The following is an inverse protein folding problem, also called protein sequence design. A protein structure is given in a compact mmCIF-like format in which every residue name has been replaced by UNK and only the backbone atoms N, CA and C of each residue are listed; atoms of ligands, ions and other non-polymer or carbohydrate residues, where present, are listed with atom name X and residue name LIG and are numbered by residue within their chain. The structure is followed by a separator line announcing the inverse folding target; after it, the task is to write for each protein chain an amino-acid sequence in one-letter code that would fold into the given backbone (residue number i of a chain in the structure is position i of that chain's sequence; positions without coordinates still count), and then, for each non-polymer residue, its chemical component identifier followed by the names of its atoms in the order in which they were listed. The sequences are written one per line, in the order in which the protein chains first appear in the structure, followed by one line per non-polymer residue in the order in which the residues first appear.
data_IF_818884599676
#
_entry.id   IF_818884599676
#
_cell.length_a   1.000
_cell.length_b   1.000
_cell.length_c   1.000
_cell.angle_alpha   90.00
_cell.angle_beta   90.00
_cell.angle_gamma   90.00
#
_symmetry.space_group_name_H-M   'P 1'
#
loop_
_entity.id
_entity.type
_entity.pdbx_description
1 polymer ?
#
# COMPACT_ATOMS: atom_id res chain seq x y z
N UNK A 1 -28.88 -1.44 30.97
CA UNK A 1 -28.37 -2.14 31.59
C UNK A 1 -26.98 -2.87 30.93
N UNK A 2 -26.15 -2.04 31.91
CA UNK A 2 -24.40 -2.43 31.87
C UNK A 2 -23.57 -2.52 30.57
N UNK A 3 -23.68 -1.31 29.76
CA UNK A 3 -22.35 -0.76 29.09
C UNK A 3 -21.30 -1.14 29.50
N UNK A 4 -20.81 -2.49 30.17
CA UNK A 4 -19.02 -2.60 30.93
C UNK A 4 -18.43 -2.86 29.54
N UNK A 5 -17.30 -2.32 29.34
CA UNK A 5 -16.01 -2.30 28.43
C UNK A 5 -15.63 -3.79 28.40
N UNK A 6 -15.60 -5.09 27.66
CA UNK A 6 -15.30 -5.87 27.67
C UNK A 6 -13.88 -6.12 26.88
N UNK A 7 -12.57 -5.54 27.27
CA UNK A 7 -11.69 -5.33 26.18
C UNK A 7 -10.14 -6.27 26.35
N UNK A 8 -10.49 -7.28 27.62
CA UNK A 8 -9.70 -7.97 27.26
C UNK A 8 -9.88 -9.29 26.68
N UNK A 9 -8.99 -10.16 25.51
CA UNK A 9 -9.01 -11.21 25.05
C UNK A 9 -9.70 -12.08 25.69
N UNK A 10 -10.25 -13.04 26.03
CA UNK A 10 -10.43 -14.42 27.22
C UNK A 10 -11.59 -14.36 28.38
N UNK A 11 -11.89 -13.13 28.30
CA UNK A 11 -12.66 -12.50 29.24
C UNK A 11 -14.17 -13.45 29.21
N UNK A 12 -14.15 -14.03 30.52
CA UNK A 12 -15.79 -15.10 30.57
C UNK A 12 -16.80 -14.15 30.80
N UNK A 13 -17.45 -14.49 30.05
CA UNK A 13 -19.19 -13.42 30.18
C UNK A 13 -20.15 -14.40 30.45
N UNK A 14 -21.45 -14.22 30.89
CA UNK A 14 -22.51 -15.25 30.80
C UNK A 14 -23.35 -15.22 29.47
N UNK A 15 -23.64 -16.30 28.91
CA UNK A 15 -24.11 -16.56 28.14
C UNK A 15 -25.27 -15.82 27.23
N UNK A 16 -26.05 -15.34 28.30
CA UNK A 16 -27.28 -14.50 28.21
C UNK A 16 -27.11 -13.08 27.81
N UNK A 17 -25.68 -12.54 27.77
CA UNK A 17 -25.32 -11.15 27.47
C UNK A 17 -25.30 -10.75 26.23
N UNK A 18 -26.24 -9.47 26.18
CA UNK A 18 -25.98 -9.05 24.77
C UNK A 18 -24.69 -8.60 24.29
N UNK A 19 -24.09 -8.69 23.49
CA UNK A 19 -22.76 -8.37 23.17
C UNK A 19 -22.89 -6.83 21.91
N UNK A 20 -22.85 -5.65 22.40
CA UNK A 20 -22.44 -4.97 21.38
C UNK A 20 -21.03 -4.10 21.07
N UNK A 21 -20.45 -4.58 19.75
CA UNK A 21 -19.30 -3.31 19.64
C UNK A 21 -19.14 -2.11 19.81
N UNK A 22 -18.51 -1.56 20.11
CA UNK A 22 -18.40 -0.25 20.45
C UNK A 22 -17.39 0.22 19.65
N UNK A 23 -17.40 1.53 18.42
CA UNK A 23 -16.55 1.63 17.82
C UNK A 23 -17.08 1.26 15.84
N UNK A 24 -16.09 1.82 15.73
CA UNK A 24 -16.07 1.69 14.02
C UNK A 24 -15.70 0.20 13.34
N UNK A 25 -16.14 -1.04 13.14
CA UNK A 25 -15.36 -1.57 12.78
C UNK A 25 -14.89 -1.67 11.59
N UNK A 26 -13.34 -1.63 11.78
CA UNK A 26 -12.34 -1.71 10.72
C UNK A 26 -12.97 -2.29 9.04
N UNK A 27 -13.31 -1.68 8.28
CA UNK A 27 -14.01 -2.23 7.10
C UNK A 27 -13.13 -3.47 6.09
N UNK A 28 -11.53 -3.25 6.62
CA UNK A 28 -10.56 -3.99 6.09
C UNK A 28 -9.84 -4.75 7.24
N UNK A 29 -9.28 -6.09 6.69
CA UNK A 29 -8.41 -6.65 7.57
C UNK A 29 -7.34 -6.09 8.07
N UNK A 30 -6.40 -5.34 7.66
CA UNK A 30 -5.46 -4.23 8.46
C UNK A 30 -5.75 -2.52 7.50
N UNK A 31 -5.21 -2.23 8.62
CA UNK A 31 -4.92 -0.69 8.18
C UNK A 31 -5.11 0.12 6.62
N UNK A 32 -3.83 -1.10 6.64
CA UNK A 32 -3.52 -0.47 5.02
C UNK A 32 -4.53 -0.07 3.86
N UNK A 33 -5.56 -1.42 3.91
CA UNK A 33 -6.67 -1.06 3.16
C UNK A 33 -7.48 0.41 3.42
N UNK A 34 -6.86 1.66 4.03
CA UNK A 34 -7.54 2.71 4.07
C UNK A 34 -6.42 2.91 2.66
N UNK A 35 -5.23 3.51 3.25
CA UNK A 35 -4.20 3.59 1.69
C UNK A 35 -4.71 3.51 0.44
N UNK A 36 -5.17 2.01 -0.07
CA UNK A 36 -5.49 1.85 -1.39
C UNK A 36 -6.75 2.19 -1.34
N UNK A 37 -7.95 3.02 -0.31
CA UNK A 37 -9.00 3.15 -0.82
C UNK A 37 -8.42 4.81 -0.93
N UNK A 38 -7.75 5.49 -0.24
CA UNK A 38 -7.29 6.78 -0.51
C UNK A 38 -7.19 6.90 -1.58
N UNK A 39 -6.05 5.87 -2.64
CA UNK A 39 -5.63 6.02 -3.71
C UNK A 39 -6.61 6.05 -4.22
N UNK A 40 -7.36 4.71 -4.58
CA UNK A 40 -8.50 4.52 -5.46
C UNK A 40 -9.08 5.93 -5.77
N UNK A 41 -9.77 6.58 -5.06
CA UNK A 41 -10.32 7.65 -4.46
C UNK A 41 -10.21 8.66 -5.49
N UNK A 42 -8.61 8.89 -4.45
CA UNK A 42 -7.85 9.85 -5.27
C UNK A 42 -7.86 10.17 -6.86
N UNK A 43 -7.18 9.48 -7.42
CA UNK A 43 -7.09 8.50 -8.53
C UNK A 43 -7.91 8.20 -9.56
N UNK A 44 -9.28 8.20 -9.44
CA UNK A 44 -10.04 7.84 -9.75
C UNK A 44 -10.03 6.34 -10.60
N UNK A 45 -9.15 5.55 -9.87
CA UNK A 45 -9.05 3.86 -10.44
C UNK A 45 -10.45 3.36 -10.51
N UNK A 46 -10.63 2.51 -11.31
CA UNK A 46 -11.48 1.41 -11.81
C UNK A 46 -10.82 -0.18 -11.40
N UNK A 47 -11.18 -1.08 -10.60
CA UNK A 47 -10.03 -2.25 -10.33
C UNK A 47 -10.80 -3.35 -11.14
N UNK A 48 -12.48 -2.84 -11.22
CA UNK A 48 -13.03 -4.29 -11.98
C UNK A 48 -12.44 -4.89 -12.73
N UNK A 49 -12.66 -6.58 -12.77
CA UNK A 49 -12.15 -7.34 -13.55
C UNK A 49 -10.70 -7.48 -13.80
N UNK A 50 -9.82 -6.37 -13.63
CA UNK A 50 -8.43 -6.78 -13.32
C UNK A 50 -7.93 -7.83 -12.47
N UNK A 51 -6.28 -8.27 -13.14
CA UNK A 51 -5.71 -8.96 -12.24
C UNK A 51 -4.34 -8.07 -11.80
N UNK A 52 -3.79 -8.06 -10.25
CA UNK A 52 -3.30 -7.57 -9.37
C UNK A 52 -2.48 -8.20 -8.33
N UNK A 53 -0.74 -7.66 -8.42
CA UNK A 53 0.02 -8.01 -7.61
C UNK A 53 -0.12 -6.99 -6.41
N UNK A 54 -0.20 -7.64 -5.09
CA UNK A 54 -0.22 -6.76 -3.86
C UNK A 54 1.41 -7.49 -3.52
N UNK A 55 2.25 -6.23 -3.32
CA UNK A 55 3.83 -6.24 -3.10
C UNK A 55 3.72 -6.06 -1.65
N UNK A 56 4.10 -6.49 -0.52
CA UNK A 56 4.34 -6.42 0.60
C UNK A 56 2.40 -6.72 1.57
N UNK A 57 2.27 -8.05 1.11
CA UNK A 57 1.04 -8.07 1.35
C UNK A 57 0.93 -7.63 3.08
N UNK A 58 1.55 -8.17 4.01
CA UNK A 58 1.35 -8.34 4.91
C UNK A 58 -0.20 -9.00 5.59
N UNK A 59 -0.75 -8.47 6.45
CA UNK A 59 -2.24 -8.80 6.50
C UNK A 59 -3.49 -8.89 5.47
N UNK A 60 -2.77 -8.07 4.70
CA UNK A 60 -3.38 -8.20 3.67
C UNK A 60 -4.83 -7.11 3.25
N UNK A 61 -4.37 -5.99 4.15
CA UNK A 61 -5.32 -4.97 4.01
C UNK A 61 -5.53 -4.37 2.32
N UNK A 62 -4.48 -4.19 1.68
CA UNK A 62 -4.47 -3.70 0.21
C UNK A 62 -5.43 -4.80 -0.72
N UNK A 63 -5.14 -5.86 -0.88
CA UNK A 63 -5.83 -6.82 -1.28
C UNK A 63 -7.28 -6.90 -0.83
N UNK A 64 -7.67 -7.13 0.24
CA UNK A 64 -9.05 -6.49 1.02
C UNK A 64 -9.47 -6.10 0.44
N UNK A 65 -9.26 -4.54 0.11
CA UNK A 65 -9.88 -3.41 -0.22
C UNK A 65 -9.60 -3.82 -1.95
N UNK A 66 -8.94 -4.39 -2.46
CA UNK A 66 -8.98 -4.54 -4.07
C UNK A 66 -10.08 -4.84 -4.21
N UNK A 67 -9.93 -6.48 -3.71
CA UNK A 67 -11.45 -6.89 -3.35
C UNK A 67 -12.64 -6.78 -3.37
N UNK A 68 -12.64 -5.71 -2.13
CA UNK A 68 -14.64 -5.19 -2.13
C UNK A 68 -14.30 -4.35 -3.72
N UNK A 69 -13.10 -3.59 -4.19
CA UNK A 69 -13.38 -2.98 -5.19
C UNK A 69 -13.86 -3.63 -6.44
N UNK A 70 -14.12 -5.26 -6.45
CA UNK A 70 -14.13 -5.61 -7.67
C UNK A 70 -13.10 -6.38 -8.39
N UNK A 71 -11.54 -6.53 -7.69
CA UNK A 71 -10.72 -7.11 -8.30
C UNK A 71 -11.00 -8.88 -8.73
N UNK A 72 -10.43 -9.33 -10.20
CA UNK A 72 -10.77 -10.33 -10.13
C UNK A 72 -10.08 -11.53 -9.68
N UNK A 73 -8.88 -11.17 -9.40
CA UNK A 73 -7.13 -11.82 -8.98
C UNK A 73 -6.50 -11.28 -8.20
N UNK A 74 -5.68 -11.71 -7.38
CA UNK A 74 -4.84 -10.97 -6.57
C UNK A 74 -3.73 -11.96 -5.79
N UNK A 75 -2.56 -11.55 -6.82
CA UNK A 75 -1.25 -12.27 -6.12
C UNK A 75 -0.86 -11.76 -4.72
N UNK A 76 -0.84 -12.06 -3.73
CA UNK A 76 -0.47 -11.52 -2.25
C UNK A 76 1.02 -11.74 -2.14
N UNK A 77 2.04 -11.07 -2.76
CA UNK A 77 3.23 -11.21 -2.36
C UNK A 77 4.10 -10.92 -1.14
N UNK A 78 4.44 -11.66 -0.20
CA UNK A 78 5.30 -11.00 0.82
C UNK A 78 6.37 -12.28 1.10
N UNK A 79 7.52 -11.42 1.73
CA UNK A 79 8.92 -12.44 2.30
C UNK A 79 8.32 -13.21 3.62
N UNK A 80 7.48 -12.51 4.41
CA UNK A 80 6.65 -12.78 5.50
C UNK A 80 6.53 -14.25 5.55
N UNK A 81 5.55 -14.97 6.64
CA UNK A 81 5.15 -15.90 6.63
C UNK A 81 4.15 -16.19 7.64
N UNK A 82 2.52 -16.93 7.01
CA UNK A 82 1.52 -16.87 7.92
C UNK A 82 1.03 -15.63 8.47
N UNK A 83 1.37 -14.19 7.58
CA UNK A 83 1.11 -12.79 8.10
C UNK A 83 -0.63 -12.51 7.10
N UNK A 84 -0.86 -13.30 6.14
CA UNK A 84 -1.85 -13.09 5.37
C UNK A 84 -3.25 -13.70 6.12
N UNK A 85 -3.93 -12.49 6.35
CA UNK A 85 -5.27 -12.89 7.30
C UNK A 85 -6.21 -13.86 6.27
N UNK A 86 -6.82 -14.88 7.53
CA UNK A 86 -7.56 -16.23 7.10
C UNK A 86 -8.21 -16.35 5.95
N UNK A 87 -8.94 -15.57 6.52
CA UNK A 87 -10.50 -14.87 4.71
C UNK A 87 -9.61 -14.65 3.97
N UNK A 88 -8.35 -14.12 3.91
CA UNK A 88 -7.78 -13.86 2.15
C UNK A 88 -7.14 -15.19 1.93
N UNK A 89 -6.41 -15.96 2.97
CA UNK A 89 -5.78 -17.37 2.55
C UNK A 89 -6.51 -18.49 1.59
N UNK A 90 -8.31 -18.13 2.25
CA UNK A 90 -8.78 -19.09 2.00
C UNK A 90 -9.89 -18.57 0.55
N UNK A 91 -9.78 -17.28 0.37
CA UNK A 91 -10.54 -17.12 -0.86
C UNK A 91 -10.08 -17.16 -2.31
N UNK A 92 -10.94 -17.61 -3.12
CA UNK A 92 -10.16 -18.32 -4.39
C UNK A 92 -10.00 -17.34 -5.48
N UNK A 93 -9.93 -16.03 -5.20
CA UNK A 93 -9.55 -15.18 -6.12
C UNK A 93 -7.85 -14.43 -5.52
N UNK A 94 -6.96 -14.61 -4.44
CA UNK A 94 -6.35 -14.43 -3.74
C UNK A 94 -5.19 -15.91 -3.61
N UNK A 95 -4.42 -15.63 -4.38
CA UNK A 95 -2.96 -16.39 -4.41
C UNK A 95 -2.05 -15.97 -3.70
N UNK A 96 -1.80 -17.06 -2.61
CA UNK A 96 -1.07 -16.31 -1.28
C UNK A 96 0.70 -16.66 -2.26
N UNK A 97 1.20 -16.25 -1.72
CA UNK A 97 3.22 -16.37 -2.62
C UNK A 97 3.80 -15.68 -1.44
N UNK A 98 3.27 -16.05 -0.07
CA UNK A 98 4.71 -16.27 1.07
C UNK A 98 5.63 -16.58 0.93
N UNK A 99 6.74 -16.00 1.83
CA UNK A 99 8.44 -16.38 1.51
C UNK A 99 8.87 -16.19 0.07
N UNK A 100 8.42 -14.72 -0.25
CA UNK A 100 8.71 -14.80 -1.82
C UNK A 100 9.54 -13.43 -2.24
N UNK A 101 10.68 -13.12 -1.94
CA UNK A 101 11.09 -11.85 -2.62
C UNK A 101 10.76 -11.30 -3.91
N UNK A 102 9.94 -10.06 -3.70
CA UNK A 102 9.75 -9.44 -5.11
C UNK A 102 10.83 -9.00 -6.27
N UNK A 103 12.48 -9.42 -5.65
CA UNK A 103 13.08 -9.07 -6.72
C UNK A 103 13.31 -10.21 -7.13
N UNK A 104 12.62 -11.44 -6.82
CA UNK A 104 12.81 -12.60 -7.66
C UNK A 104 12.01 -12.82 -8.36
N UNK A 105 10.35 -12.41 -8.28
CA UNK A 105 9.30 -12.48 -8.84
C UNK A 105 9.38 -12.17 -10.54
N UNK A 106 9.46 -12.69 -11.57
CA UNK A 106 8.95 -12.71 -12.59
C UNK A 106 7.87 -13.17 -13.25
N UNK A 107 7.39 -13.13 -14.17
CA UNK A 107 6.06 -13.30 -14.41
C UNK A 107 6.07 -14.85 -15.01
N UNK A 108 7.13 -15.54 -15.45
CA UNK A 108 7.03 -17.14 -15.43
C UNK A 108 6.35 -17.78 -13.82
N UNK A 109 6.96 -17.19 -12.79
CA UNK A 109 6.65 -17.12 -11.47
C UNK A 109 5.38 -17.17 -11.32
N UNK A 110 4.66 -16.11 -11.78
CA UNK A 110 3.00 -15.93 -11.47
C UNK A 110 2.25 -15.87 -12.89
N UNK A 111 3.02 -16.18 -13.76
CA UNK A 111 1.82 -17.11 -15.13
C UNK A 111 1.64 -16.20 -16.21
N UNK A 112 1.24 -15.39 -15.78
CA UNK A 112 0.85 -13.69 -16.53
C UNK A 112 1.34 -12.15 -16.03
N UNK A 113 1.02 -11.03 -17.17
CA UNK A 113 1.26 -10.07 -16.48
C UNK A 113 0.25 -9.52 -15.87
N UNK A 114 0.16 -8.59 -14.55
CA UNK A 114 -1.18 -7.89 -14.04
C UNK A 114 -1.43 -6.83 -14.59
N UNK A 115 -2.42 -6.21 -14.31
CA UNK A 115 -3.05 -4.95 -14.82
C UNK A 115 -2.48 -3.99 -13.81
N UNK A 116 -2.97 -4.10 -12.45
CA UNK A 116 -2.53 -3.70 -11.06
C UNK A 116 -1.35 -3.75 -10.39
N UNK A 117 -0.51 -3.00 -9.81
CA UNK A 117 0.14 -3.13 -8.88
C UNK A 117 -0.29 -2.78 -7.94
N UNK A 118 -0.14 -2.34 -6.42
CA UNK A 118 -0.15 -1.92 -5.18
C UNK A 118 1.25 -2.59 -4.28
N UNK A 119 2.02 -1.34 -3.83
CA UNK A 119 3.14 -1.68 -3.19
C UNK A 119 2.80 -1.04 -1.60
N UNK A 120 2.84 -1.73 -0.37
CA UNK A 120 3.68 -1.21 1.05
C UNK A 120 4.54 -2.18 1.33
N UNK A 121 5.88 -2.05 1.27
CA UNK A 121 7.25 -2.33 1.64
C UNK A 121 7.58 -1.65 2.80
N UNK A 122 8.32 -2.03 3.74
CA UNK A 122 9.25 -1.85 4.78
C UNK A 122 10.91 -2.06 4.35
N UNK A 123 11.59 -1.30 5.33
CA UNK A 123 12.94 -1.50 5.40
C UNK A 123 13.83 -1.24 3.65
N UNK A 124 13.42 -1.13 2.52
CA UNK A 124 13.74 -1.22 1.61
C UNK A 124 13.68 0.16 0.53
N UNK A 125 14.41 1.01 -0.21
CA UNK A 125 13.84 2.04 -1.27
C UNK A 125 12.72 0.99 -2.13
N UNK A 126 12.36 1.77 -2.50
CA UNK A 126 10.71 1.54 -3.75
C UNK A 126 11.42 1.36 -5.08
N UNK A 127 12.64 2.23 -5.20
CA UNK A 127 13.58 2.21 -6.63
C UNK A 127 14.18 0.66 -6.92
N UNK A 128 14.42 -0.03 -5.80
CA UNK A 128 15.10 -1.40 -5.91
C UNK A 128 13.80 -2.50 -5.95
N UNK A 129 12.48 -2.42 -6.21
CA UNK A 129 11.59 -3.08 -7.07
C UNK A 129 10.96 -2.75 -8.03
N UNK A 130 11.35 -1.85 -8.69
CA UNK A 130 11.11 -1.07 -9.90
C UNK A 130 11.18 -1.93 -11.10
N UNK A 131 12.35 -2.78 -10.87
CA UNK A 131 12.48 -3.66 -12.41
C UNK A 131 11.96 -4.87 -12.55
N UNK A 132 11.83 -5.56 -11.28
CA UNK A 132 10.76 -6.63 -10.96
C UNK A 132 9.26 -6.17 -10.90
N UNK A 133 8.45 -4.93 -10.83
CA UNK A 133 7.47 -4.78 -10.76
C UNK A 133 7.05 -4.20 -12.61
N UNK A 134 8.43 -3.34 -13.25
CA UNK A 134 8.15 -3.09 -14.67
C UNK A 134 8.05 -4.98 -15.72
N UNK A 135 8.49 -6.22 -14.80
CA UNK A 135 8.86 -7.19 -16.06
C UNK A 135 7.38 -7.63 -15.75
N UNK A 136 6.29 -7.70 -14.47
CA UNK A 136 5.62 -7.82 -14.64
C UNK A 136 4.28 -7.12 -14.78
N UNK A 137 4.36 -6.15 -14.98
CA UNK A 137 3.28 -5.16 -15.28
C UNK A 137 2.83 -4.93 -16.95
N UNK A 138 1.93 -5.49 -16.75
CA UNK A 138 1.26 -4.99 -18.25
C UNK A 138 1.98 -3.30 -19.15
N UNK A 139 1.46 -3.29 -20.32
CA UNK A 139 2.36 -1.61 -21.12
C UNK A 139 1.12 -1.28 -20.32
N UNK A 140 -0.29 -0.91 -20.59
CA UNK A 140 -1.08 -0.27 -20.14
C UNK A 140 -1.45 -0.01 -18.67
N UNK A 141 -0.85 -1.12 -17.94
CA UNK A 141 -1.03 -1.19 -16.53
C UNK A 141 -0.83 0.00 -15.84
N UNK A 142 -1.15 -0.06 -14.33
CA UNK A 142 -0.74 0.91 -13.53
C UNK A 142 -0.26 0.78 -11.71
N UNK A 143 0.53 1.20 -11.38
CA UNK A 143 1.20 1.11 -9.90
C UNK A 143 0.49 1.98 -9.30
N UNK A 144 0.15 1.84 -7.45
CA UNK A 144 0.03 2.65 -6.77
C UNK A 144 0.84 1.82 -6.09
N UNK A 145 2.05 3.14 -5.66
CA UNK A 145 3.29 3.32 -4.45
C UNK A 145 3.26 3.52 -3.45
N UNK A 146 3.57 2.87 -2.28
CA UNK A 146 3.37 3.67 -1.13
C UNK A 146 5.58 3.85 -0.85
N UNK A 147 4.67 5.48 -0.59
CA UNK A 147 6.71 6.21 -0.47
C UNK A 147 6.65 6.36 0.86
N UNK A 148 7.80 5.82 1.48
CA UNK A 148 7.75 6.02 2.99
C UNK A 148 9.62 7.15 3.18
N UNK A 149 9.37 8.12 3.15
CA UNK A 149 10.38 8.78 3.35
C UNK A 149 11.50 8.62 4.38
N UNK A 150 11.15 7.61 5.23
CA UNK A 150 12.08 7.04 6.27
C UNK A 150 13.19 6.05 5.61
N UNK A 151 12.18 5.53 4.54
CA UNK A 151 13.29 4.44 3.82
C UNK A 151 14.16 4.55 2.85
N UNK A 152 13.44 5.81 1.73
CA UNK A 152 13.81 6.78 0.56
C UNK A 152 15.24 7.48 1.29
N UNK A 153 15.04 8.19 2.36
CA UNK A 153 15.89 9.50 2.65
C UNK A 153 17.43 8.67 3.34
N UNK A 154 18.51 8.93 3.08
CA UNK A 154 19.48 8.81 3.76
C UNK A 154 19.40 8.20 4.95
N UNK A 155 20.48 7.43 5.48
CA UNK A 155 20.76 7.18 7.13
C UNK A 155 20.74 8.35 7.69
N UNK A 156 21.64 9.44 7.52
CA UNK A 156 21.97 10.75 7.93
C UNK A 156 20.68 11.73 7.95
N UNK A 157 19.39 11.29 7.38
CA UNK A 157 18.27 12.73 7.59
C UNK A 157 17.19 11.82 8.05
N UNK A 158 17.12 10.49 8.88
CA UNK A 158 16.13 9.84 9.59
C UNK A 158 16.61 10.25 11.00
N UNK A 159 15.61 11.11 11.97
CA UNK A 159 15.97 11.18 13.20
C UNK A 159 15.66 10.18 14.20
N UNK A 160 16.40 10.43 15.35
CA UNK A 160 15.82 9.35 16.44
C UNK A 160 14.44 8.96 16.39
N UNK A 161 14.47 7.64 16.56
CA UNK A 161 13.23 6.55 16.58
C UNK A 161 12.96 5.90 15.31
N UNK A 162 13.51 6.36 13.70
CA UNK A 162 13.35 6.35 12.57
C UNK A 162 11.99 7.00 11.94
N UNK A 163 12.21 8.20 12.54
CA UNK A 163 10.70 9.21 11.87
C UNK A 163 11.70 10.78 11.30
N UNK A 164 11.30 10.67 10.36
CA UNK A 164 11.45 12.23 9.71
C UNK A 164 9.70 13.00 10.31
N UNK A 165 10.87 14.28 10.67
CA UNK A 165 9.66 15.43 10.78
C UNK A 165 9.48 16.60 10.28
N UNK A 166 11.03 16.72 9.59
CA UNK A 166 11.39 18.01 8.79
C UNK A 166 10.57 18.01 7.31
N UNK A 167 9.67 19.43 7.33
CA UNK A 167 9.09 19.19 6.04
C UNK A 167 9.72 19.05 4.58
N UNK A 168 11.19 20.26 5.10
CA UNK A 168 11.79 19.82 4.03
C UNK A 168 12.18 18.61 3.03
N UNK A 169 12.44 18.42 4.35
CA UNK A 169 13.47 16.41 4.14
C UNK A 169 12.61 15.52 3.72
N UNK A 170 11.23 15.78 3.68
CA UNK A 170 9.73 15.52 2.79
C UNK A 170 9.83 15.41 1.46
N UNK A 171 9.94 16.97 0.67
CA UNK A 171 9.71 17.33 0.25
C UNK A 171 10.94 17.06 -1.08
N UNK A 172 12.19 16.65 -0.54
CA UNK A 172 13.54 16.53 -1.43
C UNK A 172 13.57 15.01 -1.70
N UNK A 173 13.01 14.04 -0.71
CA UNK A 173 12.65 12.80 -0.70
C UNK A 173 11.99 12.84 -1.77
N UNK A 174 10.70 13.39 -1.83
CA UNK A 174 9.56 13.04 -2.76
C UNK A 174 10.19 13.28 -3.96
N UNK A 175 10.86 14.37 -3.76
CA UNK A 175 11.37 15.04 -5.57
C UNK A 175 12.59 13.74 -5.78
N UNK A 176 13.05 13.68 -5.40
CA UNK A 176 14.44 12.57 -5.44
C UNK A 176 13.41 11.31 -6.02
N UNK A 177 12.64 10.70 -5.29
CA UNK A 177 11.97 9.57 -5.69
C UNK A 177 11.24 9.28 -6.66
N UNK A 178 10.32 10.64 -6.61
CA UNK A 178 9.48 10.69 -8.08
C UNK A 178 10.49 11.10 -9.70
N UNK A 179 11.37 11.77 -9.34
CA UNK A 179 12.86 11.80 -10.37
C UNK A 179 13.67 10.72 -10.78
N UNK A 180 13.52 9.55 -9.86
CA UNK A 180 13.84 8.39 -10.24
C UNK A 180 13.57 7.00 -11.07
N UNK A 181 11.85 7.24 -10.31
CA UNK A 181 10.73 6.49 -11.26
C UNK A 181 10.78 7.34 -12.24
N UNK A 182 11.11 8.61 -13.08
CA UNK A 182 11.18 8.73 -14.61
C UNK A 182 12.45 7.91 -15.27
N UNK A 183 13.51 7.90 -14.44
CA UNK A 183 14.62 7.60 -14.90
C UNK A 183 14.49 5.99 -15.18
N UNK A 184 13.53 5.29 -14.29
CA UNK A 184 13.77 4.15 -14.42
C UNK A 184 12.11 3.81 -15.52
N UNK A 185 11.50 4.55 -16.45
CA UNK A 185 10.82 3.95 -17.06
C UNK A 185 9.28 4.28 -16.51
N UNK A 186 9.19 4.63 -15.80
CA UNK A 186 7.56 5.19 -14.99
C UNK A 186 7.37 6.52 -15.33
N UNK A 187 6.10 6.67 -15.14
CA UNK A 187 5.07 7.80 -15.37
C UNK A 187 4.82 8.36 -14.18
N UNK A 188 4.72 9.74 -14.20
CA UNK A 188 4.12 9.88 -12.75
C UNK A 188 2.65 10.44 -12.78
N UNK A 189 1.55 9.59 -12.73
CA UNK A 189 0.05 10.05 -13.26
C UNK A 189 -0.53 10.62 -11.58
N UNK A 190 -0.26 10.68 -10.59
CA UNK A 190 -0.31 11.02 -9.36
C UNK A 190 0.53 11.26 -8.13
N UNK A 191 0.29 11.80 -7.28
CA UNK A 191 0.67 11.75 -5.52
C UNK A 191 -0.08 12.47 -4.79
N UNK A 192 -0.58 11.58 -3.87
CA UNK A 192 -1.29 12.31 -2.28
C UNK A 192 -0.59 11.58 -1.15
N UNK A 193 -0.98 12.08 -0.28
CA UNK A 193 -0.45 11.24 1.39
C UNK A 193 -1.44 10.32 1.41
N UNK A 194 -0.71 9.85 2.10
CA UNK A 194 -1.64 8.60 2.48
C UNK A 194 -2.29 8.80 4.44
N UNK A 195 -3.69 8.60 4.25
CA UNK A 195 -4.43 8.93 5.27
C UNK A 195 -4.03 8.31 6.85
N UNK A 196 -3.31 7.71 6.59
CA UNK A 196 -2.78 7.16 8.25
C UNK A 196 -1.62 6.95 7.79
N UNK A 197 -1.07 7.54 9.14
CA UNK A 197 0.83 7.52 9.67
C UNK A 197 0.92 6.17 9.41
N UNK A 198 2.41 5.76 9.26
CA UNK A 198 3.19 4.52 9.51
C UNK A 198 2.97 3.97 10.53
N UNK A 199 3.58 2.90 11.17
CA UNK A 199 3.62 2.38 12.39
C UNK A 199 4.43 3.33 13.15
N UNK A 200 5.77 3.74 12.96
CA UNK A 200 6.10 4.87 13.69
C UNK A 200 5.82 6.18 13.54
N UNK A 201 5.03 6.45 13.54
CA UNK A 201 4.34 8.18 13.24
C UNK A 201 5.08 8.92 12.16
N UNK A 202 5.63 8.08 11.04
CA UNK A 202 6.21 8.58 9.53
C UNK A 202 4.92 9.32 9.02
N UNK A 203 4.67 10.35 8.65
CA UNK A 203 3.75 10.18 7.23
C UNK A 203 4.52 9.84 5.99
N UNK A 204 3.33 9.27 5.06
CA UNK A 204 3.83 8.14 4.15
C UNK A 204 2.79 8.59 2.61
N UNK A 205 3.17 8.74 1.48
CA UNK A 205 3.13 9.08 0.06
C UNK A 205 2.43 8.46 -0.28
N UNK A 206 1.34 8.24 -1.70
CA UNK A 206 0.75 7.64 -2.35
C UNK A 206 1.36 8.09 -3.88
N UNK A 207 2.10 6.98 -4.77
CA UNK A 207 2.33 7.82 -6.20
C UNK A 207 1.00 6.58 -7.01
N UNK A 208 0.61 7.63 -8.13
CA UNK A 208 0.35 6.71 -9.44
C UNK A 208 1.29 6.80 -10.56
N UNK A 209 1.61 5.46 -10.40
CA UNK A 209 3.10 5.25 -11.95
C UNK A 209 2.20 4.26 -13.20
N UNK A 210 2.65 5.23 -14.52
CA UNK A 210 2.37 3.92 -15.51
C UNK A 210 3.79 4.57 -16.13
N UNK A 211 3.48 3.27 -17.42
CA UNK A 211 4.45 2.79 -18.50
C UNK A 211 4.22 4.30 -18.81
N UNK A 212 3.00 4.67 -19.81
CA UNK A 212 2.76 5.69 -20.64
C UNK A 212 2.75 7.10 -19.92
N UNK A 213 3.31 7.86 -20.55
CA UNK A 213 3.74 9.68 -20.05
C UNK A 213 1.62 9.73 -20.46
N UNK A 214 1.85 10.75 -19.03
CA UNK A 214 0.50 11.61 -19.21
C UNK A 214 0.16 12.67 -20.35
N UNK A 215 -1.10 12.65 -20.77
CA UNK A 215 -0.75 13.97 -21.94
C UNK A 215 -0.29 15.30 -21.54
N UNK A 216 -0.80 15.62 -20.29
CA UNK A 216 -0.19 16.86 -19.68
C UNK A 216 0.48 16.58 -18.51
N UNK A 217 1.70 16.96 -18.56
CA UNK A 217 2.44 17.35 -17.46
C UNK A 217 2.14 17.67 -16.03
N UNK A 218 2.14 16.73 -14.73
CA UNK A 218 1.22 16.88 -13.46
C UNK A 218 2.13 17.94 -13.02
N UNK A 219 1.88 19.06 -12.78
CA UNK A 219 2.58 20.14 -12.01
C UNK A 219 2.51 19.56 -10.34
N UNK A 220 3.30 18.88 -9.91
CA UNK A 220 3.76 18.09 -8.68
C UNK A 220 3.52 19.38 -7.68
N UNK A 221 2.14 19.80 -7.04
CA UNK A 221 2.29 21.18 -6.43
C UNK A 221 2.28 20.24 -4.75
N UNK A 222 3.96 20.42 -4.32
CA UNK A 222 4.35 20.05 -2.99
C UNK A 222 3.64 21.11 -1.66
N UNK A 223 2.72 22.29 -2.00
CA UNK A 223 1.81 22.85 -1.08
C UNK A 223 0.73 22.13 -0.89
N UNK A 224 0.16 21.10 -1.32
CA UNK A 224 -1.18 20.33 -0.64
C UNK A 224 -0.72 19.27 -0.10
N UNK A 225 0.65 18.65 -0.38
CA UNK A 225 1.03 17.51 0.60
C UNK A 225 1.33 18.09 2.11
N UNK A 226 1.89 19.67 1.84
CA UNK A 226 1.68 20.45 2.71
C UNK A 226 0.86 20.75 3.85
N UNK A 227 -0.37 20.81 3.43
CA UNK A 227 -1.57 21.18 4.21
C UNK A 227 -2.12 19.82 5.23
N UNK A 228 -1.75 18.91 4.95
CA UNK A 228 -2.55 17.59 5.23
C UNK A 228 -1.17 17.05 6.84
N UNK A 229 -0.23 18.13 6.86
CA UNK A 229 0.71 17.71 7.86
C UNK A 229 0.63 17.83 9.50
N UNK A 230 -0.71 19.09 9.21
CA UNK A 230 -1.48 19.55 11.02
C UNK A 230 -2.40 18.68 11.91
#
# INVERSE_FOLDING_TARGET
MNDVPVDKPGTKIPSDVRLRIKGHVMPYVGRGGYKLEKAIKEFHLDLKNLVMADIGASTGGFTDCALQNGIAKVYAIDVGTNQLDWKLRTNPHVINLEKTNIKQVTEDMIGEKVDFISTDISFISVLKILPAVHSILKPEGSVVILIKPQFEAGKEKVGKGGVIRDKNIHEDVIRDTLSAFETEGFHVWGITYSPIKGGSGNIEFLALLKKDRPERSMAVSYTHLRAHET
#
